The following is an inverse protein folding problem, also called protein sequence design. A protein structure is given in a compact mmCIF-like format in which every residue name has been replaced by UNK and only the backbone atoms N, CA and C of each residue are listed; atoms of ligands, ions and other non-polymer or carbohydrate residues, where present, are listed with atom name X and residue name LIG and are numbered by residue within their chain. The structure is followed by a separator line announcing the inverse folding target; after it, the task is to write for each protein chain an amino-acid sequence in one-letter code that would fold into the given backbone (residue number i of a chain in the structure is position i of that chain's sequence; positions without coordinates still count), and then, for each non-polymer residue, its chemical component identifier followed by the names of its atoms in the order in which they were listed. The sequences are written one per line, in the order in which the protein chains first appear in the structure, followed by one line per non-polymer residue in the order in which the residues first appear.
data_IF_027569981244
#
_entry.id   IF_027569981244
#
_cell.length_a   1.000
_cell.length_b   1.000
_cell.length_c   1.000
_cell.angle_alpha   90.00
_cell.angle_beta   90.00
_cell.angle_gamma   90.00
#
_symmetry.space_group_name_H-M   'P 1'
#
loop_
_entity.id
_entity.type
_entity.pdbx_description
1 polymer ?
#
# COMPACT_ATOMS: atom_id res chain seq x y z
N UNK A 1 -8.61 34.41 47.69
CA UNK A 1 -10.14 34.54 46.56
C UNK A 1 -9.13 33.93 45.62
N UNK A 2 -9.98 32.66 44.89
CA UNK A 2 -9.46 32.31 43.63
C UNK A 2 -9.89 33.28 42.70
N UNK A 3 -8.46 33.57 42.02
CA UNK A 3 -8.97 34.23 40.70
C UNK A 3 -8.70 33.51 39.46
N UNK A 4 -10.26 33.03 39.15
CA UNK A 4 -10.92 32.95 37.57
C UNK A 4 -10.55 33.34 36.30
N UNK A 5 -10.01 32.62 35.41
CA UNK A 5 -10.06 32.92 34.07
C UNK A 5 -10.87 33.79 33.80
N UNK A 6 -10.47 35.11 32.57
CA UNK A 6 -11.28 35.61 32.26
C UNK A 6 -11.84 35.23 30.61
N UNK A 7 -12.77 35.39 30.47
CA UNK A 7 -13.73 35.34 29.25
C UNK A 7 -12.70 35.31 27.94
N UNK A 8 -12.49 36.82 28.24
CA UNK A 8 -11.42 37.49 27.15
C UNK A 8 -10.05 36.65 26.63
N UNK A 9 -9.38 36.06 27.79
CA UNK A 9 -8.12 35.08 27.94
C UNK A 9 -8.38 34.05 27.48
N UNK A 10 -9.75 33.50 27.62
CA UNK A 10 -9.91 32.79 26.61
C UNK A 10 -10.50 32.43 25.02
N UNK A 11 -10.97 33.99 24.59
CA UNK A 11 -10.99 33.85 23.50
C UNK A 11 -9.61 33.93 22.51
N UNK A 12 -9.29 34.76 23.48
CA UNK A 12 -7.23 35.50 22.14
C UNK A 12 -7.10 34.18 22.15
N UNK A 13 -7.18 32.82 23.12
CA UNK A 13 -6.36 31.63 22.98
C UNK A 13 -7.19 30.74 22.05
N UNK A 14 -8.63 30.85 21.86
CA UNK A 14 -9.07 30.07 20.64
C UNK A 14 -8.67 30.66 19.39
N UNK A 15 -8.59 32.27 19.11
CA UNK A 15 -8.03 32.81 18.50
C UNK A 15 -6.81 32.16 17.70
N UNK A 16 -6.06 32.41 18.22
CA UNK A 16 -4.25 32.04 18.41
C UNK A 16 -4.18 30.25 17.68
N UNK A 17 -5.20 29.83 18.70
CA UNK A 17 -4.97 27.89 18.23
C UNK A 17 -5.56 27.76 17.02
N UNK A 18 -6.93 28.57 16.27
CA UNK A 18 -7.32 28.20 15.44
C UNK A 18 -6.31 28.74 14.44
N UNK A 19 -5.48 30.23 14.34
CA UNK A 19 -4.60 30.35 13.20
C UNK A 19 -3.64 29.40 12.77
N UNK A 20 -2.92 28.46 14.63
CA UNK A 20 -2.11 27.96 14.41
C UNK A 20 -2.36 26.32 13.48
N UNK A 21 -3.87 25.57 13.91
CA UNK A 21 -4.49 24.94 13.64
C UNK A 21 -4.30 24.80 11.65
N UNK A 22 -5.04 25.92 11.45
CA UNK A 22 -4.90 26.38 10.37
C UNK A 22 -4.36 25.62 9.52
N UNK A 23 -2.70 26.23 9.60
CA UNK A 23 -1.16 25.23 8.74
C UNK A 23 -1.43 24.37 9.35
N UNK A 24 -1.29 23.89 10.27
CA UNK A 24 -0.96 22.81 11.04
C UNK A 24 -1.66 21.24 10.32
N UNK A 25 -2.74 21.53 10.21
CA UNK A 25 -4.06 20.44 9.52
C UNK A 25 -3.48 19.79 8.63
N UNK A 26 -3.72 20.47 7.42
CA UNK A 26 -3.17 20.67 6.04
C UNK A 26 -2.21 19.59 6.30
N UNK A 27 -0.63 19.88 6.70
CA UNK A 27 0.46 19.75 6.55
C UNK A 27 0.39 18.03 7.06
N UNK A 28 0.05 17.99 8.25
CA UNK A 28 0.29 16.75 9.15
C UNK A 28 -1.00 15.59 8.20
N UNK A 29 -2.09 16.17 7.78
CA UNK A 29 -2.66 15.31 6.81
C UNK A 29 -1.64 14.71 5.67
N UNK A 30 -0.56 15.81 4.22
CA UNK A 30 0.09 15.28 4.10
C UNK A 30 1.33 14.08 4.24
N UNK A 31 1.65 14.57 5.40
CA UNK A 31 2.48 13.62 6.00
C UNK A 31 2.06 12.42 6.64
N UNK A 32 0.85 11.84 6.68
CA UNK A 32 0.05 11.03 7.25
C UNK A 32 -0.02 9.85 5.79
N UNK A 33 -0.36 10.67 4.66
CA UNK A 33 -0.52 10.18 3.66
C UNK A 33 0.41 9.61 2.95
N UNK A 34 1.96 10.58 2.70
CA UNK A 34 2.87 9.50 2.88
C UNK A 34 3.51 8.62 3.10
N UNK A 35 3.24 8.68 4.87
CA UNK A 35 3.83 7.95 5.70
C UNK A 35 2.91 6.44 5.22
N UNK A 36 1.46 6.67 5.30
CA UNK A 36 0.72 5.72 4.69
C UNK A 36 1.23 4.97 3.33
N UNK A 37 1.60 5.88 2.18
CA UNK A 37 2.01 5.42 0.76
C UNK A 37 3.40 4.54 0.95
N UNK A 38 4.52 4.97 2.13
CA UNK A 38 5.79 4.81 2.34
C UNK A 38 5.76 2.81 2.89
N UNK A 39 4.84 2.73 3.81
CA UNK A 39 4.39 2.16 4.59
C UNK A 39 3.71 0.44 3.64
N UNK A 40 2.93 0.99 2.59
CA UNK A 40 2.27 0.25 1.54
C UNK A 40 3.60 -0.23 0.70
N UNK A 41 4.05 0.53 0.22
CA UNK A 41 5.90 0.04 -0.16
C UNK A 41 6.49 -1.00 0.45
N UNK A 42 6.36 -0.59 1.95
CA UNK A 42 6.80 -2.07 2.64
C UNK A 42 6.38 -3.04 2.65
N UNK A 43 5.49 -3.03 2.50
CA UNK A 43 4.12 -4.15 2.91
C UNK A 43 4.52 -4.98 1.28
N UNK A 44 4.78 -4.24 0.18
CA UNK A 44 4.90 -4.66 -1.04
C UNK A 44 6.57 -5.57 -0.57
N UNK A 45 7.33 -5.15 -0.61
CA UNK A 45 8.80 -5.81 -0.05
C UNK A 45 8.80 -6.46 0.75
N UNK A 46 7.56 -6.74 1.67
CA UNK A 46 7.31 -7.76 2.53
C UNK A 46 6.78 -9.09 1.82
N UNK A 47 5.79 -8.73 0.85
CA UNK A 47 5.31 -9.94 -0.02
C UNK A 47 6.06 -10.54 -0.59
N UNK A 48 6.93 -9.65 -1.72
CA UNK A 48 7.97 -9.79 -2.43
C UNK A 48 8.88 -11.13 -1.99
N UNK A 49 9.47 -10.63 -0.69
CA UNK A 49 10.28 -11.60 0.04
C UNK A 49 9.89 -12.47 0.34
N UNK A 50 8.94 -12.76 0.89
CA UNK A 50 7.94 -13.80 1.04
C UNK A 50 7.77 -14.79 -0.37
N UNK A 51 7.49 -14.13 -1.39
CA UNK A 51 7.46 -14.97 -2.43
C UNK A 51 8.84 -15.24 -3.16
N UNK A 52 9.91 -14.68 -2.97
CA UNK A 52 11.37 -15.10 -2.96
C UNK A 52 11.64 -15.96 -2.18
N UNK A 53 11.08 -16.16 -1.18
CA UNK A 53 11.72 -17.41 -0.40
C UNK A 53 10.98 -18.50 -0.35
N UNK A 54 9.49 -18.52 -0.59
CA UNK A 54 8.67 -19.72 -1.64
C UNK A 54 9.37 -20.43 -2.78
N UNK A 55 9.32 -19.31 -3.97
CA UNK A 55 10.14 -19.90 -5.11
C UNK A 55 11.88 -20.70 -4.92
N UNK A 56 12.71 -19.92 -3.91
CA UNK A 56 13.87 -21.10 -3.50
C UNK A 56 13.51 -22.20 -2.84
N UNK A 57 12.33 -22.44 -2.24
CA UNK A 57 12.04 -23.68 -1.59
C UNK A 57 11.41 -24.94 -2.29
N UNK A 58 10.71 -23.85 -3.80
CA UNK A 58 9.74 -24.77 -4.34
C UNK A 58 10.30 -24.90 -5.41
N UNK A 59 10.57 -24.24 -6.28
CA UNK A 59 11.08 -23.60 -7.73
C UNK A 59 9.95 -23.31 -8.59
N UNK A 60 8.58 -23.09 -7.76
CA UNK A 60 7.44 -22.44 -8.50
C UNK A 60 6.74 -21.13 -7.71
N UNK A 61 5.85 -20.31 -8.53
CA UNK A 61 5.28 -19.29 -7.47
C UNK A 61 4.17 -19.78 -6.95
N UNK A 62 3.55 -18.74 -5.83
CA UNK A 62 2.46 -19.47 -5.25
C UNK A 62 1.19 -18.92 -5.61
N UNK A 63 0.11 -19.68 -5.41
CA UNK A 63 -1.07 -19.58 -6.47
C UNK A 63 -1.49 -18.38 -6.18
N UNK A 64 -2.55 -17.71 -7.16
CA UNK A 64 -3.08 -15.86 -6.91
C UNK A 64 -4.43 -16.74 -6.40
N UNK A 65 -4.59 -16.20 -4.76
CA UNK A 65 -5.89 -16.48 -4.13
C UNK A 65 -6.87 -15.38 -4.15
N UNK A 66 -6.92 -14.50 -4.95
CA UNK A 66 -7.64 -12.92 -4.88
C UNK A 66 -7.65 -11.80 -4.13
N UNK A 67 -8.12 -11.13 -3.86
CA UNK A 67 -7.54 -9.59 -3.45
C UNK A 67 -8.30 -10.16 -1.74
N UNK A 68 -7.25 -9.60 -0.95
CA UNK A 68 -7.25 -10.27 0.84
C UNK A 68 -7.23 -11.17 1.07
N UNK A 69 -6.56 -12.04 -0.01
CA UNK A 69 -6.46 -13.29 0.90
C UNK A 69 -5.02 -14.00 0.48
N UNK A 70 -4.13 -13.96 1.75
CA UNK A 70 -2.98 -14.93 1.71
C UNK A 70 -2.86 -16.11 1.15
N UNK A 71 -2.27 -16.47 0.10
CA UNK A 71 -1.95 -17.69 -0.10
C UNK A 71 -1.05 -18.84 0.75
N UNK A 72 -1.89 -19.33 0.62
CA UNK A 72 -1.83 -20.40 2.12
C UNK A 72 -0.31 -20.70 2.35
N UNK A 73 0.22 -20.77 1.04
CA UNK A 73 1.80 -21.01 0.95
C UNK A 73 3.17 -20.07 1.49
N UNK A 74 2.39 -18.62 1.26
CA UNK A 74 3.03 -17.84 1.72
C UNK A 74 2.94 -17.05 3.43
N UNK A 75 1.91 -18.18 3.61
CA UNK A 75 1.80 -17.92 5.09
C UNK A 75 2.83 -18.01 6.28
N UNK A 76 3.72 -19.04 5.78
CA UNK A 76 4.92 -19.41 6.85
C UNK A 76 6.12 -18.35 6.14
N UNK A 77 6.12 -17.46 5.13
CA UNK A 77 6.93 -16.60 5.36
C UNK A 77 6.68 -15.27 5.71
N UNK A 78 5.42 -14.70 5.76
CA UNK A 78 5.05 -13.76 6.11
C UNK A 78 5.36 -13.53 7.40
N UNK A 79 5.68 -12.14 7.84
CA UNK A 79 5.89 -12.13 9.60
C UNK A 79 4.46 -11.81 10.04
N UNK A 80 4.81 -12.21 11.62
CA UNK A 80 3.21 -12.55 11.97
C UNK A 80 2.58 -11.37 12.43
N UNK A 81 1.22 -11.32 11.99
CA UNK A 81 -0.07 -10.81 11.93
C UNK A 81 0.07 -9.88 10.45
N UNK A 82 0.85 -10.10 9.65
CA UNK A 82 0.82 -9.58 8.06
C UNK A 82 -0.56 -9.75 7.85
N UNK A 83 -1.07 -9.32 7.18
CA UNK A 83 -2.76 -9.35 6.50
C UNK A 83 -2.54 -8.52 5.08
N UNK A 84 -3.02 -9.12 4.06
CA UNK A 84 -3.66 -8.85 3.12
C UNK A 84 -4.91 -7.55 2.40
N UNK A 85 -6.23 -8.06 3.98
CA UNK A 85 -6.42 -6.96 4.37
C UNK A 85 -6.98 -6.05 5.55
N UNK A 86 -7.26 -5.33 5.56
CA UNK A 86 -6.85 -4.07 6.32
C UNK A 86 -8.35 -3.15 6.73
N UNK A 87 -9.23 -3.76 5.99
CA UNK A 87 -10.37 -2.98 6.18
C UNK A 87 -11.29 -3.68 7.28
N UNK A 88 -12.60 -3.25 8.05
CA UNK A 88 -12.62 -1.72 7.32
C UNK A 88 -11.63 -0.62 7.50
N UNK A 89 -10.73 -0.64 8.81
CA UNK A 89 -10.06 0.25 9.45
C UNK A 89 -8.97 0.86 8.50
N UNK A 90 -8.61 0.20 7.47
CA UNK A 90 -8.26 0.97 6.26
C UNK A 90 -8.80 0.35 4.92
N UNK A 91 -9.00 1.08 3.71
CA UNK A 91 -9.49 0.60 2.84
C UNK A 91 -8.33 0.74 1.97
N UNK A 92 -7.50 -0.83 1.96
CA UNK A 92 -6.75 -1.71 1.30
C UNK A 92 -6.75 -2.73 1.57
N UNK A 93 -6.89 -3.72 0.18
CA UNK A 93 -6.78 -4.96 0.01
C UNK A 93 -5.31 -5.07 -0.85
N UNK A 94 -4.86 -5.88 -0.70
CA UNK A 94 -3.57 -6.80 -1.38
C UNK A 94 -3.52 -8.03 -1.92
N UNK A 95 -3.32 -8.17 -3.09
CA UNK A 95 -3.91 -9.30 -4.09
C UNK A 95 -2.38 -9.77 -4.59
N UNK A 96 -1.99 -10.74 -4.10
CA UNK A 96 -1.04 -11.59 -4.95
C UNK A 96 -0.90 -12.10 -6.35
N UNK A 97 -0.22 -11.22 -7.35
CA UNK A 97 -0.41 -11.93 -8.96
C UNK A 97 0.58 -12.63 -9.24
N UNK A 98 0.43 -13.33 -10.02
CA UNK A 98 1.19 -14.43 -10.51
C UNK A 98 0.51 -14.93 -12.10
N UNK A 99 0.96 -13.61 -12.83
CA UNK A 99 0.36 -13.82 -14.67
C UNK A 99 1.02 -14.48 -15.13
N UNK A 100 0.84 -15.54 -15.74
CA UNK A 100 0.81 -16.61 -16.81
C UNK A 100 0.53 -15.88 -17.59
N UNK A 101 1.66 -14.69 -18.65
CA UNK A 101 0.92 -14.20 -19.80
C UNK A 101 0.38 -15.18 -20.60
N UNK A 102 -0.53 -15.82 -21.10
CA UNK A 102 -0.99 -16.72 -22.14
C UNK A 102 0.02 -17.28 -23.21
N UNK A 103 0.93 -17.96 -22.82
CA UNK A 103 2.47 -18.62 -23.66
C UNK A 103 2.60 -17.68 -24.86
N UNK A 104 2.85 -16.26 -24.11
CA UNK A 104 3.19 -14.74 -24.40
C UNK A 104 2.36 -13.68 -23.66
N UNK A 105 3.33 -12.64 -23.05
CA UNK A 105 3.35 -11.80 -22.92
C UNK A 105 2.79 -10.74 -23.58
N UNK A 106 2.21 -9.55 -23.57
CA UNK A 106 2.32 -8.39 -24.14
C UNK A 106 3.22 -7.38 -24.63
N UNK A 107 4.41 -8.13 -24.49
CA UNK A 107 5.70 -7.67 -25.27
C UNK A 107 6.42 -9.34 -25.51
N UNK A 108 6.97 -9.42 -27.00
CA UNK A 108 7.44 -10.66 -27.45
C UNK A 108 8.49 -11.30 -27.19
N UNK A 109 9.15 -11.10 -25.60
CA UNK A 109 10.06 -11.35 -25.12
C UNK A 109 10.30 -11.89 -23.53
N UNK A 110 9.00 -11.66 -23.18
CA UNK A 110 8.99 -11.90 -21.92
C UNK A 110 8.06 -13.28 -21.37
N UNK A 111 8.71 -13.94 -20.36
CA UNK A 111 8.57 -15.22 -19.45
C UNK A 111 7.45 -14.64 -18.44
N UNK A 112 7.96 -15.30 -17.25
CA UNK A 112 6.66 -15.18 -15.72
C UNK A 112 6.60 -13.59 -15.32
N UNK A 113 5.42 -12.75 -15.06
CA UNK A 113 5.58 -11.58 -14.69
C UNK A 113 5.00 -12.11 -13.60
N UNK A 114 4.68 -11.16 -12.41
CA UNK A 114 4.52 -11.08 -10.91
C UNK A 114 4.60 -10.00 -10.12
N UNK A 115 3.38 -9.42 -9.99
CA UNK A 115 3.08 -7.80 -9.18
C UNK A 115 1.76 -7.88 -7.62
N UNK A 116 1.91 -7.23 -7.02
CA UNK A 116 0.67 -7.14 -6.04
C UNK A 116 -0.21 -5.94 -6.54
N UNK A 117 -1.49 -6.43 -6.91
CA UNK A 117 -2.56 -5.53 -6.69
C UNK A 117 -3.04 -5.07 -5.26
N UNK A 118 -3.38 -3.55 -5.77
CA UNK A 118 -3.61 -2.59 -4.31
C UNK A 118 -5.26 -2.71 -4.97
N UNK A 119 -6.05 -3.47 -3.75
CA UNK A 119 -7.33 -2.33 -4.12
C UNK A 119 -7.76 -1.50 -3.26
N UNK A 120 -8.38 0.10 -3.39
CA UNK A 120 -8.21 0.38 -2.41
C UNK A 120 -9.09 2.12 -3.55
N UNK A 121 -10.04 3.11 -2.61
CA UNK A 121 -10.88 4.26 -3.07
C UNK A 121 -9.86 5.38 -2.82
N UNK A 122 -8.55 5.41 -2.40
CA UNK A 122 -8.18 6.63 -2.07
C UNK A 122 -7.00 6.97 -3.25
N UNK A 123 -7.70 7.73 -3.98
CA UNK A 123 -6.59 7.56 -5.41
C UNK A 123 -5.48 9.05 -4.66
N UNK A 124 -5.60 9.12 -3.24
CA UNK A 124 -4.23 10.62 -2.82
C UNK A 124 -3.45 9.49 -2.61
N UNK A 125 -3.44 8.69 -1.96
CA UNK A 125 -2.33 7.81 -1.35
C UNK A 125 -1.78 6.91 -2.78
N UNK A 126 -2.96 6.69 -3.62
CA UNK A 126 -2.08 6.10 -4.59
C UNK A 126 -1.29 6.62 -5.42
N UNK A 127 -1.56 7.95 -5.53
CA UNK A 127 -0.92 8.94 -6.58
C UNK A 127 0.91 8.81 -5.61
N UNK A 128 0.70 9.12 -4.04
CA UNK A 128 1.80 9.15 -3.61
C UNK A 128 1.99 7.64 -3.64
N UNK A 129 1.92 6.62 -3.58
CA UNK A 129 2.46 5.41 -4.09
C UNK A 129 2.98 5.62 -5.30
N UNK A 130 2.52 5.82 -6.53
CA UNK A 130 3.24 6.10 -8.21
C UNK A 130 4.49 6.97 -7.97
N UNK A 131 4.37 7.60 -7.21
CA UNK A 131 5.15 8.86 -6.86
C UNK A 131 6.75 8.14 -6.23
N UNK A 132 6.77 7.30 -5.61
CA UNK A 132 7.72 6.20 -4.46
C UNK A 132 7.96 5.43 -5.27
N UNK A 133 6.84 4.24 -5.86
CA UNK A 133 7.05 3.52 -6.55
C UNK A 133 7.50 3.26 -7.89
N UNK A 134 9.07 2.70 -7.91
CA UNK A 134 10.08 2.66 -9.41
C UNK A 134 9.75 1.54 -9.91
N UNK A 135 9.28 0.84 -9.89
CA UNK A 135 8.62 -0.33 -10.58
C UNK A 135 7.93 -0.41 -12.00
N UNK A 136 7.50 -1.03 -13.04
CA UNK A 136 7.03 -0.93 -14.05
C UNK A 136 5.22 -0.72 -13.58
N UNK A 137 4.84 0.14 -14.33
CA UNK A 137 2.90 0.29 -14.15
C UNK A 137 2.32 0.22 -15.52
N UNK A 138 1.76 0.12 -15.63
CA UNK A 138 0.05 0.45 -15.25
C UNK A 138 -0.87 -0.37 -15.99
N UNK A 139 -1.76 -0.87 -15.16
CA UNK A 139 -3.23 -1.22 -15.54
C UNK A 139 -3.81 -0.92 -13.97
N UNK A 140 -5.22 0.34 -14.21
CA UNK A 140 -6.10 0.99 -13.26
C UNK A 140 -7.02 0.06 -14.35
N UNK A 141 -8.04 -0.76 -13.25
CA UNK A 141 -9.36 -0.58 -13.53
C UNK A 141 -9.98 -0.98 -11.95
N UNK A 142 -10.97 0.35 -12.35
CA UNK A 142 -11.96 0.82 -11.21
C UNK A 142 -11.13 1.41 -9.96
N UNK A 143 -11.13 0.51 -8.89
CA UNK A 143 -10.79 0.89 -7.80
C UNK A 143 -9.44 0.08 -7.43
N UNK A 144 -8.77 -0.80 -8.55
CA UNK A 144 -7.91 -1.75 -8.57
C UNK A 144 -6.41 -1.28 -8.94
N UNK A 145 -5.81 -1.41 -8.54
CA UNK A 145 -3.81 -0.69 -9.25
C UNK A 145 -3.27 -1.95 -9.31
N UNK A 146 -2.82 -2.37 -10.15
CA UNK A 146 -1.32 -3.23 -10.31
C UNK A 146 -0.41 -2.73 -10.24
N UNK A 147 0.48 -3.34 -9.38
CA UNK A 147 2.14 -3.18 -9.07
C UNK A 147 2.73 -4.38 -9.78
N UNK A 148 3.69 -4.02 -11.04
CA UNK A 148 4.12 -4.83 -11.17
C UNK A 148 5.73 -5.04 -10.34
N UNK A 149 6.55 -6.14 -10.03
CA UNK A 149 7.49 -6.25 -9.24
C UNK A 149 8.83 -6.49 -9.96
N UNK A 150 8.67 -7.84 -10.53
CA UNK A 150 9.61 -8.30 -11.51
C UNK A 150 9.51 -9.39 -12.61
N UNK A 151 10.75 -9.14 -13.55
CA UNK A 151 10.24 -9.73 -14.88
C UNK A 151 11.18 -11.10 -14.67
N UNK A 152 10.83 -12.69 -15.26
CA UNK A 152 11.69 -13.68 -15.24
C UNK A 152 11.96 -14.25 -16.63
N UNK A 153 13.25 -14.07 -16.91
CA UNK A 153 13.10 -14.67 -18.69
C UNK A 153 13.35 -16.03 -18.11
N UNK A 154 12.54 -16.89 -18.88
CA UNK A 154 12.64 -18.57 -18.53
C UNK A 154 14.25 -18.94 -19.30
#
# INVERSE_FOLDING_TARGET
MKNGFSLIELMVVILIISILVSFAVPSFYEAKKSAEAAKVITDFEVIRDAVVAYYADYGEFPQDMGPGTIPKDLKKYLPKGFKFDYRPKKDIRYDWENWIVNNKPKHPKTGILYGISLTTKDKALVKKIKGIFKGAFQYSLNDNYTFVLEYITK
#
